data_IF_018937791909
#
_entry.id   IF_018937791909
#
_cell.length_a   1.000
_cell.length_b   1.000
_cell.length_c   1.000
_cell.angle_alpha   90.00
_cell.angle_beta   90.00
_cell.angle_gamma   90.00
#
_symmetry.space_group_name_H-M   'P 1'
#
loop_
_entity.id
_entity.type
_entity.pdbx_description
1 polymer ?
#
# COMPACT_ATOMS: atom_id res chain seq x y z
N UNK A 1 -3.17 17.82 18.90
CA UNK A 1 -2.65 16.65 19.51
C UNK A 1 -4.00 15.55 19.10
N UNK A 2 -4.18 15.23 18.38
CA UNK A 2 -5.37 14.33 17.88
C UNK A 2 -5.27 13.01 18.68
N UNK A 3 -5.93 12.60 19.69
CA UNK A 3 -5.67 11.15 19.80
C UNK A 3 -6.50 10.30 18.61
N UNK A 4 -5.33 9.83 17.89
CA UNK A 4 -5.64 8.76 17.09
C UNK A 4 -5.80 7.78 17.83
N UNK A 5 -6.56 6.86 17.93
CA UNK A 5 -6.86 5.71 19.10
C UNK A 5 -6.24 5.20 17.94
N UNK A 6 -5.16 4.64 18.42
CA UNK A 6 -4.30 3.44 17.97
C UNK A 6 -4.87 2.36 17.47
N UNK A 7 -5.69 1.70 16.81
CA UNK A 7 -6.44 0.09 16.81
C UNK A 7 -5.58 -0.57 17.36
N UNK A 8 -6.04 -1.85 18.22
CA UNK A 8 -5.52 -3.07 18.89
C UNK A 8 -4.77 -3.17 17.56
N UNK A 9 -3.38 -3.87 18.20
CA UNK A 9 -2.83 -5.06 17.17
C UNK A 9 -3.29 -5.69 16.34
N UNK A 10 -4.60 -6.37 16.75
CA UNK A 10 -5.59 -7.62 16.11
C UNK A 10 -6.50 -6.75 14.95
N UNK A 11 -6.91 -5.32 15.51
CA UNK A 11 -7.59 -4.28 14.29
C UNK A 11 -6.89 -4.14 13.37
N UNK A 12 -5.69 -3.94 13.31
CA UNK A 12 -4.75 -3.19 12.66
C UNK A 12 -4.14 -4.69 11.74
N UNK A 13 -4.52 -6.33 12.26
CA UNK A 13 -3.47 -6.72 11.26
C UNK A 13 -4.49 -7.37 10.59
N UNK A 14 -5.97 -7.51 11.42
CA UNK A 14 -7.20 -7.88 10.30
C UNK A 14 -7.84 -6.74 8.71
N UNK A 15 -7.66 -5.48 9.64
CA UNK A 15 -7.32 -4.87 8.01
C UNK A 15 -6.60 -4.93 6.87
N UNK A 16 -5.31 -4.70 7.54
CA UNK A 16 -4.20 -4.98 6.62
C UNK A 16 -4.18 -7.02 5.60
N UNK A 17 -4.95 -7.51 6.50
CA UNK A 17 -5.07 -8.91 5.70
C UNK A 17 -6.53 -8.47 4.59
N UNK A 18 -7.45 -7.85 4.99
CA UNK A 18 -8.67 -7.20 4.44
C UNK A 18 -7.85 -6.69 2.92
N UNK A 19 -7.18 -5.29 3.57
CA UNK A 19 -6.51 -4.91 2.79
C UNK A 19 -5.72 -5.89 1.42
N UNK A 20 -4.85 -6.42 1.60
CA UNK A 20 -4.19 -7.35 0.69
C UNK A 20 -4.92 -8.79 0.20
N UNK A 21 -6.45 -8.59 0.77
CA UNK A 21 -7.17 -9.17 -0.50
C UNK A 21 -7.58 -8.47 -1.41
N UNK A 22 -7.98 -7.28 -0.98
CA UNK A 22 -8.98 -6.38 -1.94
C UNK A 22 -7.65 -5.91 -2.69
N UNK A 23 -6.56 -5.91 -2.72
CA UNK A 23 -5.57 -5.12 -3.74
C UNK A 23 -4.91 -6.53 -4.56
N UNK A 24 -5.32 -8.17 -3.82
CA UNK A 24 -4.53 -9.10 -4.61
C UNK A 24 -4.73 -8.96 -6.16
N UNK A 25 -6.02 -8.35 -7.23
CA UNK A 25 -5.39 -8.45 -8.17
C UNK A 25 -4.85 -7.34 -8.73
N UNK A 26 -4.80 -6.32 -8.06
CA UNK A 26 -3.42 -5.23 -8.74
C UNK A 26 -2.15 -5.99 -8.19
N UNK A 27 -1.91 -6.53 -7.00
CA UNK A 27 -0.48 -7.28 -6.56
C UNK A 27 -0.03 -8.11 -7.73
N UNK A 28 -1.38 -9.29 -8.13
CA UNK A 28 -0.76 -10.31 -9.16
C UNK A 28 -0.13 -9.57 -10.19
N UNK A 29 -1.23 -8.33 -10.69
CA UNK A 29 -0.38 -7.40 -11.92
C UNK A 29 1.26 -7.08 -11.39
N UNK A 30 1.24 -6.37 -10.86
CA UNK A 30 2.59 -5.62 -10.51
C UNK A 30 3.33 -6.90 -10.30
N UNK A 31 3.30 -8.17 -9.33
CA UNK A 31 4.24 -8.90 -9.35
C UNK A 31 5.17 -9.86 -10.78
N UNK A 32 4.03 -9.99 -11.54
CA UNK A 32 4.09 -10.69 -12.88
C UNK A 32 5.47 -9.07 -13.61
N UNK A 33 5.07 -8.40 -13.20
CA UNK A 33 6.58 -7.67 -14.06
C UNK A 33 8.16 -7.40 -13.33
N UNK A 34 7.88 -8.51 -12.19
CA UNK A 34 9.40 -7.90 -11.57
C UNK A 34 10.13 -8.97 -11.93
N UNK A 35 11.51 -8.30 -12.30
CA UNK A 35 12.80 -9.47 -12.72
C UNK A 35 13.75 -10.11 -11.78
N UNK A 36 12.87 -10.98 -10.99
CA UNK A 36 13.44 -11.58 -9.35
C UNK A 36 13.55 -12.75 -9.94
N UNK A 37 13.04 -13.46 -11.08
CA UNK A 37 13.32 -14.79 -11.82
C UNK A 37 14.85 -15.49 -11.45
N UNK A 38 15.17 -16.17 -10.76
CA UNK A 38 16.63 -17.13 -10.05
C UNK A 38 16.71 -16.32 -9.40
N UNK A 39 16.67 -15.61 -8.81
CA UNK A 39 16.97 -14.22 -7.73
C UNK A 39 17.52 -15.66 -6.39
N UNK A 40 18.35 -15.20 -5.71
CA UNK A 40 18.77 -15.95 -4.05
C UNK A 40 18.20 -15.41 -3.13
N UNK A 41 18.44 -14.13 -3.36
CA UNK A 41 18.13 -13.47 -1.80
C UNK A 41 17.71 -12.03 -1.99
N UNK A 42 16.30 -11.56 -1.42
CA UNK A 42 15.59 -10.92 -2.07
C UNK A 42 15.41 -9.39 0.04
N UNK A 43 15.26 -8.67 -0.17
CA UNK A 43 14.31 -7.70 1.27
C UNK A 43 12.99 -7.52 0.77
N UNK A 44 12.08 -7.56 1.82
CA UNK A 44 10.61 -6.78 2.11
C UNK A 44 10.78 -5.85 2.94
N UNK A 45 11.02 -4.67 2.54
CA UNK A 45 11.14 -3.69 3.69
C UNK A 45 9.61 -2.83 4.11
N UNK A 46 9.42 -3.19 4.83
CA UNK A 46 7.92 -2.91 5.22
C UNK A 46 7.13 -4.22 5.10
N UNK A 47 7.28 -5.27 5.49
CA UNK A 47 6.95 -6.38 5.50
C UNK A 47 5.16 -6.63 5.80
N UNK A 48 4.80 -5.36 6.95
CA UNK A 48 3.59 -5.35 7.09
C UNK A 48 3.67 -7.19 8.37
N UNK A 49 2.05 -7.48 8.22
CA UNK A 49 2.09 -9.16 8.50
C UNK A 49 2.04 -10.25 7.69
N UNK A 50 3.00 -9.83 6.43
CA UNK A 50 3.67 -11.06 5.90
C UNK A 50 2.74 -11.19 4.37
N UNK A 51 1.80 -10.81 4.37
CA UNK A 51 0.46 -10.68 3.12
C UNK A 51 1.34 -10.89 1.82
N UNK A 52 2.77 -10.17 1.39
CA UNK A 52 3.33 -10.74 -0.09
C UNK A 52 3.58 -11.34 0.28
N UNK A 53 4.61 -12.14 1.20
CA UNK A 53 5.60 -13.11 1.18
C UNK A 53 5.57 -14.60 0.36
N UNK A 54 4.09 -15.08 0.46
CA UNK A 54 4.13 -16.37 0.33
C UNK A 54 4.15 -16.08 -1.86
N UNK A 55 3.43 -15.00 -2.00
CA UNK A 55 3.72 -14.40 -3.34
C UNK A 55 4.80 -14.29 -3.92
N UNK A 56 5.70 -13.57 -3.32
CA UNK A 56 7.23 -13.18 -3.18
C UNK A 56 8.13 -14.52 -3.41
N UNK A 57 7.80 -15.48 -2.29
CA UNK A 57 8.58 -16.66 -2.42
C UNK A 57 8.15 -17.84 -3.64
N UNK A 58 7.06 -17.68 -3.75
CA UNK A 58 6.45 -18.30 -5.45
C UNK A 58 7.38 -17.78 -6.56
N UNK A 59 7.34 -16.41 -6.72
CA UNK A 59 8.03 -15.48 -7.39
C UNK A 59 9.49 -15.60 -7.69
N UNK A 60 10.23 -16.02 -6.47
CA UNK A 60 11.92 -16.42 -6.61
C UNK A 60 12.09 -17.93 -6.89
N UNK A 61 11.18 -18.63 -6.58
CA UNK A 61 11.24 -20.07 -6.55
C UNK A 61 12.11 -20.75 -5.33
N UNK A 62 12.01 -22.16 -5.51
CA UNK A 62 12.41 -22.81 -4.28
C UNK A 62 13.92 -22.45 -3.46
N UNK A 63 15.07 -22.03 -4.29
CA UNK A 63 16.17 -21.99 -3.65
C UNK A 63 16.15 -20.51 -2.75
N UNK A 64 15.28 -19.35 -3.25
CA UNK A 64 15.27 -18.09 -3.01
C UNK A 64 15.20 -18.12 -1.37
N UNK A 65 15.31 -17.01 -1.31
CA UNK A 65 15.05 -16.38 0.34
C UNK A 65 15.05 -15.11 0.46
N UNK A 66 14.35 -14.52 1.56
CA UNK A 66 13.82 -13.31 1.82
C UNK A 66 13.94 -12.69 3.24
N UNK A 67 14.47 -11.97 3.61
CA UNK A 67 14.82 -11.12 4.38
C UNK A 67 13.28 -9.92 4.68
N UNK A 68 12.72 -10.29 5.64
CA UNK A 68 11.21 -9.14 5.88
C UNK A 68 11.60 -8.44 6.62
N UNK A 69 11.34 -7.00 6.90
CA UNK A 69 11.39 -5.99 7.76
C UNK A 69 10.03 -5.28 8.22
N UNK A 70 9.85 -5.13 9.19
CA UNK A 70 9.18 -4.44 9.85
C UNK A 70 9.70 -3.48 10.76
N UNK A 71 8.97 -2.45 11.41
CA UNK A 71 9.07 -1.48 12.72
C UNK A 71 8.29 -1.91 13.75
N UNK A 72 6.90 -2.51 13.70
CA UNK A 72 6.08 -3.20 14.37
C UNK A 72 6.11 -4.72 14.65
N UNK A 73 6.35 -4.89 16.39
CA UNK A 73 6.64 -6.17 16.69
C UNK A 73 5.69 -6.56 16.25
N UNK A 74 4.05 -6.46 16.29
CA UNK A 74 2.98 -6.70 16.19
C UNK A 74 2.55 -7.31 14.69
N UNK A 75 3.48 -6.59 13.82
CA UNK A 75 3.37 -7.23 12.32
C UNK A 75 3.77 -8.08 12.43
N UNK A 76 5.22 -8.34 12.88
CA UNK A 76 6.20 -9.52 12.47
C UNK A 76 5.29 -11.25 13.42
N UNK A 77 4.90 -10.54 14.14
CA UNK A 77 4.27 -11.34 14.84
C UNK A 77 3.27 -12.21 13.96
N UNK A 78 2.67 -11.32 13.55
CA UNK A 78 1.50 -11.99 12.38
C UNK A 78 2.50 -12.57 11.05
N UNK A 79 3.15 -11.95 10.61
CA UNK A 79 3.76 -12.49 9.48
C UNK A 79 4.60 -13.85 10.39
N UNK A 80 5.49 -13.55 11.04
CA UNK A 80 5.78 -15.01 11.43
C UNK A 80 4.87 -16.28 11.76
N UNK A 81 3.31 -16.01 12.33
CA UNK A 81 2.55 -17.21 11.96
C UNK A 81 1.79 -17.18 10.79
N UNK A 82 1.67 -16.32 9.90
CA UNK A 82 1.60 -16.63 8.38
C UNK A 82 2.43 -17.38 7.79
N UNK A 83 4.01 -17.44 7.74
CA UNK A 83 4.98 -18.20 7.55
C UNK A 83 4.67 -19.49 7.83
N UNK A 84 4.29 -19.97 9.07
CA UNK A 84 4.46 -21.48 9.69
C UNK A 84 3.35 -21.90 8.95
N UNK A 85 2.42 -21.02 8.99
CA UNK A 85 0.61 -21.52 8.13
C UNK A 85 0.73 -22.32 6.41
N UNK A 86 1.79 -21.18 6.31
CA UNK A 86 2.51 -20.87 4.65
C UNK A 86 3.65 -22.10 4.78
N UNK A 87 4.17 -22.96 5.70
CA UNK A 87 5.84 -23.81 5.34
C UNK A 87 6.79 -22.69 4.94
N UNK A 88 6.63 -21.35 5.16
CA UNK A 88 7.51 -20.50 4.65
C UNK A 88 8.67 -20.33 5.32
N UNK A 89 8.79 -21.12 6.64
CA UNK A 89 10.01 -20.81 8.06
C UNK A 89 11.38 -20.67 7.74
N UNK A 90 11.71 -21.76 6.64
CA UNK A 90 12.88 -21.88 6.40
C UNK A 90 13.50 -21.07 5.14
N UNK A 91 12.10 -20.47 4.57
CA UNK A 91 13.02 -19.24 3.85
C UNK A 91 12.63 -17.92 3.82
N UNK A 92 12.17 -17.52 4.67
CA UNK A 92 11.51 -16.00 5.40
C UNK A 92 12.45 -15.94 6.75
N UNK A 93 13.32 -15.42 6.77
CA UNK A 93 13.83 -14.30 8.08
C UNK A 93 12.86 -13.03 8.17
N UNK A 94 12.09 -12.83 9.52
CA UNK A 94 11.99 -11.81 10.25
C UNK A 94 12.61 -10.59 10.94
N UNK A 95 12.63 -9.91 10.69
CA UNK A 95 13.68 -9.24 11.23
C UNK A 95 13.14 -7.51 11.84
N UNK A 96 13.33 -6.80 13.04
CA UNK A 96 13.06 -5.76 13.18
C UNK A 96 13.64 -4.65 13.00
N UNK A 97 13.06 -3.84 12.34
CA UNK A 97 14.17 -2.30 12.08
C UNK A 97 13.31 -1.30 11.47
N UNK A 98 13.79 0.08 11.66
CA UNK A 98 12.89 1.04 11.36
C UNK A 98 13.42 1.70 9.98
N UNK A 99 12.64 1.97 8.94
CA UNK A 99 13.03 1.66 7.75
C UNK A 99 13.87 3.57 7.75
N UNK A 100 13.53 4.27 8.90
CA UNK A 100 13.76 5.57 9.03
C UNK A 100 15.24 5.70 9.54
N UNK A 101 16.13 4.78 9.49
CA UNK A 101 17.63 4.56 9.72
C UNK A 101 18.36 3.84 8.85
N UNK A 102 19.46 3.93 9.11
CA UNK A 102 20.28 3.08 8.54
C UNK A 102 20.54 1.66 8.74
N UNK A 103 19.89 0.79 7.76
CA UNK A 103 19.46 -0.70 7.67
C UNK A 103 20.42 -1.64 8.05
N UNK A 104 20.40 -2.22 9.10
CA UNK A 104 21.21 -3.26 9.84
C UNK A 104 21.90 -3.92 9.13
N UNK A 105 22.03 -4.01 7.70
CA UNK A 105 23.20 -4.67 6.86
C UNK A 105 24.33 -4.42 6.03
N UNK A 106 25.24 -5.20 5.57
CA UNK A 106 25.81 -4.72 4.69
C UNK A 106 25.72 -4.04 3.58
N UNK A 107 26.81 -2.89 2.27
CA UNK A 107 26.60 -2.60 1.10
C UNK A 107 26.23 -4.17 0.27
N UNK A 108 25.65 -4.20 -0.85
CA UNK A 108 25.36 -4.93 -1.90
C UNK A 108 25.00 -6.46 -1.78
N UNK A 109 24.04 -6.82 -0.19
CA UNK A 109 24.03 -7.68 -0.20
C UNK A 109 22.62 -8.45 -0.47
N UNK A 110 21.82 -7.48 -0.98
CA UNK A 110 20.92 -8.50 -2.13
C UNK A 110 20.45 -8.20 -3.47
N UNK A 111 19.50 -9.09 -4.29
CA UNK A 111 19.64 -8.85 -5.36
C UNK A 111 18.58 -8.23 -5.75
N UNK A 112 17.36 -7.93 -5.04
CA UNK A 112 16.28 -7.14 -5.26
C UNK A 112 16.09 -6.33 -3.91
N UNK A 113 15.26 -5.28 -3.49
CA UNK A 113 14.80 -4.24 -2.46
C UNK A 113 12.66 -4.30 -2.99
N UNK A 114 11.81 -5.16 -2.38
CA UNK A 114 10.61 -4.68 -2.33
C UNK A 114 10.25 -3.59 -1.55
N UNK A 115 9.42 -2.35 -1.65
CA UNK A 115 9.24 -1.70 -0.64
C UNK A 115 7.22 -1.24 -1.25
N UNK A 116 6.12 -2.30 -0.25
CA UNK A 116 4.74 -1.97 -0.99
C UNK A 116 4.17 -0.93 0.09
N UNK A 117 3.51 0.21 -0.08
CA UNK A 117 2.44 1.22 0.80
C UNK A 117 3.18 1.42 2.42
N UNK A 118 4.75 1.45 2.26
CA UNK A 118 5.57 2.17 3.30
C UNK A 118 5.71 3.60 3.18
N UNK A 119 6.66 4.06 2.19
CA UNK A 119 7.11 5.30 1.98
C UNK A 119 5.94 6.55 2.40
N UNK A 120 4.97 6.23 3.07
CA UNK A 120 3.51 7.47 3.13
C UNK A 120 4.15 8.43 3.74
N UNK A 121 4.14 10.02 3.08
CA UNK A 121 4.57 10.95 3.07
C UNK A 121 4.27 12.23 4.63
N UNK A 122 3.43 10.79 5.64
CA UNK A 122 3.18 11.49 6.87
C UNK A 122 4.15 10.53 7.60
N UNK A 123 4.99 9.98 7.41
CA UNK A 123 6.13 9.21 8.06
C UNK A 123 7.19 9.17 7.36
N UNK A 124 7.42 9.78 6.14
CA UNK A 124 8.51 9.64 5.25
C UNK A 124 9.09 11.14 4.50
N UNK A 125 8.33 12.12 5.29
CA UNK A 125 8.65 13.22 4.48
C UNK A 125 9.90 13.44 3.54
N UNK A 126 10.89 13.04 3.66
CA UNK A 126 11.88 12.58 2.58
C UNK A 126 12.44 11.56 2.32
N UNK A 127 11.62 10.44 1.46
CA UNK A 127 11.56 9.79 0.92
C UNK A 127 12.94 8.78 0.25
N UNK A 128 13.89 10.12 -0.12
CA UNK A 128 15.03 10.16 -0.71
C UNK A 128 15.79 9.50 -0.11
N UNK A 129 15.80 9.37 1.71
CA UNK A 129 16.81 9.07 2.41
C UNK A 129 16.71 7.47 2.45
N UNK A 130 14.89 6.73 2.66
CA UNK A 130 15.38 5.44 2.84
C UNK A 130 15.43 4.98 1.53
N UNK A 131 14.93 5.18 0.30
CA UNK A 131 15.60 4.76 -1.21
C UNK A 131 16.88 4.97 -1.47
N UNK A 132 17.96 5.61 -0.76
CA UNK A 132 19.40 5.40 -1.05
C UNK A 132 20.27 4.45 0.08
N UNK A 133 19.20 3.77 1.04
CA UNK A 133 19.33 3.04 1.78
C UNK A 133 19.19 1.70 0.95
N UNK A 134 17.81 1.38 0.90
CA UNK A 134 17.30 0.42 -0.23
C UNK A 134 18.78 0.12 -1.22
N UNK A 135 18.99 1.43 -2.23
CA UNK A 135 20.11 1.32 -3.26
C UNK A 135 21.29 0.94 -2.45
N UNK A 136 21.93 1.22 -1.21
CA UNK A 136 23.21 0.88 -0.77
C UNK A 136 22.91 -0.82 -0.50
N UNK A 137 22.04 -1.11 0.13
CA UNK A 137 22.12 -2.64 -0.02
C UNK A 137 21.68 -4.09 -1.11
N UNK A 138 21.13 -3.28 -1.95
CA UNK A 138 20.86 -4.06 -3.22
C UNK A 138 22.07 -4.27 -3.89
N UNK A 139 22.63 -5.28 -4.40
CA UNK A 139 23.94 -5.36 -5.05
C UNK A 139 23.98 -4.91 -6.57
N UNK A 140 25.53 -4.40 -6.94
CA UNK A 140 25.55 -3.80 -8.25
C UNK A 140 24.41 -4.72 -9.78
N UNK A 141 24.12 -4.07 -10.40
CA UNK A 141 23.06 -4.81 -11.34
C UNK A 141 21.46 -5.73 -10.37
N UNK A 142 21.58 -5.16 -8.99
CA UNK A 142 20.41 -5.47 -8.72
C UNK A 142 18.83 -4.72 -8.79
N UNK A 143 17.66 -4.67 -7.92
CA UNK A 143 16.64 -4.09 -8.49
C UNK A 143 16.20 -3.13 -6.85
N UNK A 144 15.62 -1.99 -7.14
CA UNK A 144 15.05 -1.97 -6.08
C UNK A 144 13.57 -1.56 -6.59
N UNK A 145 12.66 -1.58 -5.97
CA UNK A 145 10.78 -1.62 -6.60
C UNK A 145 10.43 -1.46 -5.76
N UNK A 146 9.79 -0.01 -6.17
CA UNK A 146 8.85 0.30 -5.08
C UNK A 146 7.10 0.69 -5.49
N UNK A 147 6.52 0.07 -4.90
CA UNK A 147 5.18 0.36 -5.75
C UNK A 147 4.35 0.96 -4.39
N UNK A 148 3.30 1.70 -4.45
CA UNK A 148 2.44 2.31 -4.08
C UNK A 148 0.48 2.99 -4.42
N UNK A 149 -0.20 2.15 -3.27
CA UNK A 149 -1.62 2.29 -3.90
C UNK A 149 -2.01 3.98 -3.92
N UNK A 150 -2.91 4.37 -4.97
CA UNK A 150 -3.11 5.66 -5.09
C UNK A 150 -4.63 5.83 -4.99
N UNK A 151 -5.21 5.55 -3.59
CA UNK A 151 -5.96 5.90 -3.28
C UNK A 151 -6.49 7.09 -3.42
N UNK A 152 -5.85 8.27 -3.89
CA UNK A 152 -6.80 9.70 -4.24
C UNK A 152 -7.01 9.82 -5.50
N UNK A 153 -5.86 9.02 -6.31
CA UNK A 153 -6.40 8.99 -7.94
C UNK A 153 -7.39 7.74 -8.19
N UNK A 154 -7.97 6.65 -7.17
CA UNK A 154 -8.67 5.95 -7.50
C UNK A 154 -10.86 6.24 -7.29
N UNK A 155 -11.21 5.65 -7.69
CA UNK A 155 -12.71 6.45 -8.21
C UNK A 155 -13.55 5.28 -7.21
N UNK A 156 -14.31 5.42 -6.45
CA UNK A 156 -14.94 4.96 -5.47
C UNK A 156 -16.22 4.92 -5.66
N UNK A 157 -17.04 5.70 -6.49
CA UNK A 157 -18.20 6.14 -6.87
C UNK A 157 -18.09 6.35 -8.10
N UNK A 158 -17.43 5.35 -9.21
CA UNK A 158 -17.52 6.03 -10.89
C UNK A 158 -19.09 6.22 -11.68
N UNK A 159 -20.24 5.57 -10.93
CA UNK A 159 -21.43 5.39 -11.47
C UNK A 159 -22.28 6.47 -10.87
N UNK A 160 -21.76 7.32 -9.85
CA UNK A 160 -22.55 8.08 -9.00
C UNK A 160 -22.10 9.42 -9.34
N UNK A 161 -21.71 10.44 -10.39
CA UNK A 161 -21.08 11.54 -10.04
C UNK A 161 -21.04 12.82 -9.41
N UNK A 162 -22.16 12.85 -8.57
CA UNK A 162 -22.04 13.26 -7.27
C UNK A 162 -21.37 13.36 -6.18
N UNK A 163 -21.39 11.85 -5.69
CA UNK A 163 -20.69 11.04 -4.90
C UNK A 163 -19.43 11.19 -4.78
N UNK A 164 -18.84 11.11 -6.14
CA UNK A 164 -17.57 11.00 -6.45
C UNK A 164 -17.09 12.17 -6.59
N UNK A 165 -17.48 13.34 -7.04
CA UNK A 165 -17.07 14.86 -6.74
C UNK A 165 -16.88 15.58 -5.36
N UNK A 166 -18.31 15.12 -4.46
CA UNK A 166 -18.06 15.34 -2.92
C UNK A 166 -16.69 13.60 -2.25
N UNK A 167 -16.73 12.86 -2.74
CA UNK A 167 -15.70 12.17 -2.42
C UNK A 167 -14.39 12.84 -2.90
N UNK A 168 -13.78 12.89 -3.86
CA UNK A 168 -12.83 14.07 -4.55
C UNK A 168 -12.54 15.13 -3.96
N UNK A 169 -13.33 15.88 -3.41
CA UNK A 169 -13.35 17.15 -2.90
C UNK A 169 -12.43 17.18 -1.48
N UNK A 170 -13.01 15.96 -0.78
CA UNK A 170 -12.59 15.38 0.44
C UNK A 170 -11.00 14.87 0.37
N UNK A 171 -11.13 14.05 -0.73
CA UNK A 171 -9.72 13.42 -0.77
C UNK A 171 -8.48 14.55 -1.86
N UNK A 172 -9.22 15.91 -2.16
CA UNK A 172 -8.09 16.91 -2.30
C UNK A 172 -7.77 17.52 -1.36
N UNK A 173 -8.26 17.57 -0.30
CA UNK A 173 -7.96 18.89 0.86
C UNK A 173 -6.98 17.94 1.60
N UNK A 174 -7.38 16.64 1.60
CA UNK A 174 -6.20 15.96 2.26
C UNK A 174 -4.85 15.39 1.63
N UNK A 175 -5.15 15.49 0.48
CA UNK A 175 -3.44 15.73 -0.60
C UNK A 175 -3.08 16.58 -0.40
N UNK A 176 -3.78 18.50 -0.09
CA UNK A 176 -2.79 19.53 0.34
C UNK A 176 -1.56 19.18 0.72
N UNK A 177 -1.37 18.32 1.55
CA UNK A 177 -0.40 18.47 2.53
C UNK A 177 0.91 18.05 1.49
N UNK A 178 1.04 17.22 0.31
CA UNK A 178 2.03 16.72 -0.33
C UNK A 178 2.82 17.27 -1.10
N UNK A 179 4.15 17.44 -1.81
CA UNK A 179 5.02 18.41 -2.03
C UNK A 179 5.24 17.80 -2.96
N UNK A 180 5.97 18.22 -4.38
CA UNK A 180 6.66 17.27 -5.42
C UNK A 180 7.92 16.35 -4.72
N UNK A 181 8.43 17.14 -3.75
CA UNK A 181 9.27 15.78 -3.60
C UNK A 181 9.04 14.54 -2.85
N UNK A 182 8.01 14.55 -1.75
CA UNK A 182 6.77 13.38 -0.89
C UNK A 182 5.72 12.85 -1.64
N UNK A 183 5.35 13.08 -3.02
CA UNK A 183 4.27 12.56 -3.34
C UNK A 183 4.68 11.37 -3.82
N UNK A 184 3.91 10.41 -3.75
CA UNK A 184 4.02 9.31 -4.24
C UNK A 184 3.46 9.09 -5.71
N UNK A 185 3.15 10.17 -6.80
CA UNK A 185 3.58 9.74 -8.01
C UNK A 185 4.95 10.05 -8.50
N UNK A 186 5.60 10.58 -7.90
CA UNK A 186 7.29 11.04 -7.81
C UNK A 186 7.79 9.46 -7.56
N UNK A 187 7.79 7.98 -7.39
CA UNK A 187 8.54 7.28 -7.28
C UNK A 187 9.72 6.42 -8.08
N UNK A 188 9.94 7.41 -9.21
CA UNK A 188 10.48 7.18 -10.36
C UNK A 188 11.84 8.04 -10.20
N UNK A 189 11.20 9.26 -9.33
CA UNK A 189 12.16 10.43 -9.25
C UNK A 189 13.10 9.96 -8.03
N UNK A 190 12.49 9.39 -7.20
CA UNK A 190 13.23 9.12 -6.25
C UNK A 190 14.22 7.54 -6.31
N UNK A 191 13.74 6.81 -6.95
CA UNK A 191 14.94 5.93 -7.60
C UNK A 191 16.00 6.49 -8.15
N UNK A 192 15.96 7.60 -8.96
CA UNK A 192 16.85 8.20 -9.77
C UNK A 192 17.19 9.08 -9.59
N UNK A 193 17.28 9.58 -7.92
CA UNK A 193 17.89 10.53 -7.60
C UNK A 193 18.71 9.36 -6.30
N UNK A 194 18.29 8.76 -6.46
CA UNK A 194 19.37 7.21 -5.28
C UNK A 194 20.04 6.90 -5.92
N UNK A 195 20.21 7.21 -7.35
CA UNK A 195 21.30 6.78 -8.14
C UNK A 195 21.26 5.28 -8.91
N UNK A 196 19.53 4.78 -9.20
CA UNK A 196 19.41 3.77 -9.83
C UNK A 196 19.54 4.61 -11.31
N UNK A 197 19.84 3.24 -12.25
CA UNK A 197 19.54 3.60 -14.00
C UNK A 197 18.04 2.43 -14.59
N UNK A 198 17.59 2.89 -15.78
CA UNK A 198 16.90 1.95 -16.45
C UNK A 198 15.48 1.96 -15.55
N UNK A 199 15.39 3.18 -14.97
CA UNK A 199 13.87 3.64 -14.05
C UNK A 199 12.90 3.22 -14.92
N UNK A 200 11.83 2.11 -14.59
CA UNK A 200 10.57 2.28 -15.59
C UNK A 200 9.83 2.47 -14.24
N UNK A 201 8.04 3.27 -15.17
CA UNK A 201 7.16 3.40 -14.11
C UNK A 201 5.77 2.40 -14.64
N UNK A 202 5.01 1.77 -13.52
CA UNK A 202 4.24 1.10 -14.28
C UNK A 202 3.00 1.13 -13.42
N UNK A 203 1.72 1.67 -13.71
CA UNK A 203 0.56 1.91 -13.78
C UNK A 203 -0.45 0.87 -13.26
N UNK A 204 -1.14 0.49 -12.28
CA UNK A 204 -2.09 -0.81 -12.66
C UNK A 204 -3.58 -0.33 -11.95
N UNK A 205 -4.58 -1.04 -12.94
CA UNK A 205 -5.73 -1.09 -11.86
C UNK A 205 -6.62 -2.15 -11.93
N UNK A 206 -7.83 -1.70 -10.79
CA UNK A 206 -8.91 -3.28 -10.86
C UNK A 206 -10.22 -2.70 -10.69
N UNK A 207 -11.32 -3.51 -10.99
CA UNK A 207 -12.34 -2.63 -10.82
C UNK A 207 -12.86 -4.37 -9.80
N UNK A 208 -13.95 -4.02 -8.90
CA UNK A 208 -14.54 -4.43 -8.19
C UNK A 208 -16.22 -3.84 -8.92
N UNK A 209 -16.89 -5.17 -9.04
CA UNK A 209 -18.17 -4.84 -9.82
C UNK A 209 -19.28 -5.71 -8.74
N UNK A 210 -20.48 -5.46 -8.60
CA UNK A 210 -21.66 -5.88 -7.93
C UNK A 210 -21.57 -7.05 -8.94
N UNK A 211 -21.98 -8.14 -7.84
CA UNK A 211 -22.16 -8.43 -6.57
C UNK A 211 -20.78 -8.76 -5.90
N UNK A 212 -20.13 -7.61 -5.01
CA UNK A 212 -19.63 -7.47 -4.24
C UNK A 212 -19.01 -8.83 -3.28
N UNK A 213 -18.08 -9.15 -3.09
CA UNK A 213 -17.55 -10.31 -2.31
C UNK A 213 -17.63 -9.74 -0.46
N UNK A 214 -17.74 -10.63 0.30
CA UNK A 214 -17.87 -9.68 1.70
C UNK A 214 -16.66 -9.24 2.15
N UNK A 215 -15.38 -9.61 1.46
CA UNK A 215 -14.29 -9.20 2.13
C UNK A 215 -13.91 -8.01 1.48
N UNK A 216 -14.06 -7.46 -0.10
CA UNK A 216 -14.22 -6.56 -0.74
C UNK A 216 -15.53 -5.38 0.07
N UNK A 217 -16.40 -6.07 0.55
CA UNK A 217 -17.62 -5.11 1.20
C UNK A 217 -17.10 -4.84 2.09
N UNK A 218 -16.39 -5.61 2.90
CA UNK A 218 -15.79 -4.93 4.56
C UNK A 218 -14.79 -3.93 3.99
N UNK A 219 -13.64 -4.19 3.36
CA UNK A 219 -12.64 -3.67 3.07
C UNK A 219 -13.62 -1.82 2.71
N UNK A 220 -14.38 -1.87 1.80
CA UNK A 220 -14.98 -0.65 1.49
C UNK A 220 -15.59 0.15 2.50
N UNK A 221 -16.90 -0.70 3.43
CA UNK A 221 -17.54 -0.28 4.21
C UNK A 221 -16.78 0.03 5.19
N UNK A 222 -16.27 -0.89 6.13
CA UNK A 222 -15.93 -0.46 7.62
C UNK A 222 -14.60 0.35 7.67
N UNK A 223 -13.77 -0.21 6.39
CA UNK A 223 -12.06 0.50 6.26
C UNK A 223 -12.09 1.79 5.71
N UNK A 224 -12.32 2.08 4.13
CA UNK A 224 -12.60 3.15 3.63
C UNK A 224 -13.49 4.00 3.99
N UNK A 225 -14.97 3.70 3.98
CA UNK A 225 -15.96 4.68 4.54
C UNK A 225 -15.59 4.79 6.09
N UNK A 226 -15.26 3.75 6.92
CA UNK A 226 -14.86 4.16 8.26
C UNK A 226 -13.75 4.66 8.45
N UNK A 227 -12.63 5.61 7.42
CA UNK A 227 -12.11 5.98 7.41
C UNK A 227 -12.75 7.61 7.65
N UNK A 228 -13.08 7.76 6.32
CA UNK A 228 -13.30 9.02 5.83
C UNK A 228 -14.87 9.15 6.88
N UNK A 229 -15.88 8.78 7.43
CA UNK A 229 -16.84 9.14 8.14
C UNK A 229 -16.36 9.51 9.60
N UNK A 230 -15.04 9.52 10.17
CA UNK A 230 -14.75 9.79 11.36
C UNK A 230 -14.48 11.64 10.83
N UNK A 231 -14.39 11.84 9.85
CA UNK A 231 -13.89 13.29 9.70
C UNK A 231 -14.06 14.20 10.55
N UNK A 232 -13.82 14.85 11.61
CA UNK A 232 -13.95 15.89 12.20
C UNK A 232 -15.10 17.28 11.27
N UNK A 233 -16.29 17.32 11.76
CA UNK A 233 -17.00 18.37 10.55
C UNK A 233 -16.38 20.10 10.11
N UNK A 234 -15.26 20.20 10.81
CA UNK A 234 -14.57 21.43 10.97
C UNK A 234 -13.53 21.22 9.41
N UNK A 235 -13.01 20.33 9.47
CA UNK A 235 -12.25 19.69 8.51
C UNK A 235 -12.98 19.46 6.89
N UNK A 236 -14.28 18.94 6.93
CA UNK A 236 -15.11 18.68 5.79
C UNK A 236 -15.33 20.05 5.23
N UNK A 237 -16.02 20.84 6.27
CA UNK A 237 -16.46 22.17 5.66
C UNK A 237 -14.73 23.08 5.46
N UNK A 238 -14.02 22.75 6.00
CA UNK A 238 -12.70 23.41 5.65
C UNK A 238 -12.25 22.82 3.87
N UNK A 239 -12.59 21.47 3.58
CA UNK A 239 -13.02 20.70 2.09
C UNK A 239 -13.83 21.26 1.05
N UNK A 240 -14.81 22.35 1.48
CA UNK A 240 -15.63 22.99 0.60
C UNK A 240 -17.01 22.47 0.60
N UNK A 241 -17.07 21.12 1.45
CA UNK A 241 -18.22 20.44 1.52
C UNK A 241 -19.25 20.84 2.72
N UNK A 242 -20.33 21.46 2.56
CA UNK A 242 -21.36 21.44 3.81
C UNK A 242 -21.93 19.84 4.13
N UNK A 243 -22.49 20.32 5.32
CA UNK A 243 -22.95 19.82 6.39
C UNK A 243 -24.07 18.43 5.67
N UNK A 244 -25.12 19.05 5.13
CA UNK A 244 -25.92 18.52 4.36
C UNK A 244 -25.22 17.55 3.43
N UNK A 245 -24.45 18.11 2.16
CA UNK A 245 -23.47 17.35 1.49
C UNK A 245 -23.02 16.11 1.90
N UNK A 246 -22.28 16.00 3.16
CA UNK A 246 -21.38 15.36 3.78
C UNK A 246 -22.31 14.12 4.08
N UNK A 247 -23.70 14.33 5.19
CA UNK A 247 -24.51 13.48 5.54
C UNK A 247 -25.03 12.83 4.51
N UNK A 248 -25.30 13.36 3.30
CA UNK A 248 -25.83 12.81 2.06
C UNK A 248 -24.93 12.06 1.83
N UNK A 249 -23.64 12.06 1.93
CA UNK A 249 -22.61 11.00 1.49
C UNK A 249 -22.55 9.78 1.98
N UNK A 250 -22.64 10.50 3.78
CA UNK A 250 -22.83 8.93 4.86
C UNK A 250 -23.94 8.26 4.46
N UNK A 251 -25.28 9.50 4.28
CA UNK A 251 -26.04 7.92 3.90
C UNK A 251 -26.35 7.28 3.00
N UNK A 252 -25.67 7.36 1.71
CA UNK A 252 -25.55 6.95 0.53
C UNK A 252 -24.59 5.17 0.85
N UNK A 253 -23.74 5.72 1.57
CA UNK A 253 -22.81 4.30 2.02
C UNK A 253 -23.62 4.05 3.03
N UNK A 254 -24.29 4.17 4.15
CA UNK A 254 -24.81 3.79 5.43
C UNK A 254 -25.20 1.92 4.81
N UNK A 255 -24.79 1.70 5.43
CA UNK A 255 -25.22 -0.28 5.26
C UNK A 255 -26.62 -0.76 5.51
N UNK A 256 -27.14 0.14 7.08
CA UNK A 256 -28.88 0.08 6.84
C UNK A 256 -29.42 0.79 5.70
N UNK A 257 -28.86 1.52 4.87
CA UNK A 257 -29.56 2.62 3.78
C UNK A 257 -30.18 1.22 3.09
N UNK A 258 -31.59 1.54 2.53
CA UNK A 258 -32.17 0.79 1.97
C UNK A 258 -30.95 0.88 0.12
N UNK A 259 -30.91 2.28 0.41
CA UNK A 259 -30.36 2.60 -1.18
C UNK A 259 -28.76 2.65 -0.96
N UNK A 260 -28.22 1.87 -0.25
CA UNK A 260 -27.04 1.79 -0.47
C UNK A 260 -26.16 1.53 -1.32
N UNK A 261 -25.53 2.74 -1.72
CA UNK A 261 -24.33 2.34 -3.23
C UNK A 261 -23.33 0.99 -3.66
N UNK A 262 -23.45 0.58 -2.30
CA UNK A 262 -22.50 -1.06 -2.55
C UNK A 262 -23.61 -1.69 -2.54
N UNK A 263 -24.61 -1.71 -2.41
CA UNK A 263 -25.80 -3.13 -2.96
C UNK A 263 -26.45 -2.47 -3.87
N UNK A 264 -26.41 -1.74 -4.93
CA UNK A 264 -26.56 -1.65 -6.24
C UNK A 264 -26.19 -2.46 -7.07
N UNK A 265 -26.84 -2.57 -7.85
CA UNK A 265 -26.43 -4.20 -8.88
C UNK A 265 -25.18 -3.44 -10.52
N UNK A 266 -25.71 -2.30 -10.38
CA UNK A 266 -24.56 -1.90 -11.21
C UNK A 266 -23.60 -1.19 -10.74
N UNK A 267 -23.29 -1.47 -9.07
CA UNK A 267 -21.83 -0.78 -8.93
C UNK A 267 -20.80 -1.12 -9.32
N UNK A 268 -19.66 -0.31 -8.98
CA UNK A 268 -18.26 -0.84 -9.28
C UNK A 268 -17.54 0.67 -8.57
N UNK A 269 -16.14 -0.01 -8.31
CA UNK A 269 -14.93 0.67 -7.85
C UNK A 269 -13.71 0.62 -9.05
N UNK A 270 -13.11 1.82 -8.83
CA UNK A 270 -11.95 1.17 -9.99
C UNK A 270 -10.74 1.89 -8.48
N UNK A 271 -10.03 1.06 -8.64
CA UNK A 271 -8.48 1.20 -7.91
C UNK A 271 -7.43 1.16 -8.65
N UNK A 272 -6.11 2.05 -7.95
CA UNK A 272 -5.46 2.67 -8.93
C UNK A 272 -4.16 1.98 -7.76
N UNK A 273 -2.88 1.61 -8.42
CA UNK A 273 -1.80 1.76 -8.12
C UNK A 273 -0.12 2.23 -9.60
N UNK A 274 1.00 2.36 -8.55
CA UNK A 274 2.00 2.84 -9.25
C UNK A 274 3.10 2.41 -8.49
N UNK A 275 4.02 1.46 -9.48
CA UNK A 275 5.01 0.80 -9.37
C UNK A 275 6.34 1.13 -9.97
N UNK A 276 7.05 1.47 -9.24
CA UNK A 276 8.58 2.19 -9.99
C UNK A 276 9.88 1.10 -9.80
N UNK A 277 10.95 0.71 -10.90
CA UNK A 277 11.63 -0.79 -10.96
C UNK A 277 12.63 0.15 -11.21
N UNK A 278 14.11 0.27 -10.42
CA UNK A 278 14.98 0.99 -10.74
C UNK A 278 16.33 -0.32 -10.55
N UNK A 279 17.15 -0.17 -11.30
CA UNK A 279 18.59 -1.05 -11.37
C UNK A 279 19.46 -0.26 -10.23
N UNK A 280 20.33 -1.12 -9.64
CA UNK A 280 21.40 -0.52 -9.46
C UNK A 280 22.46 -0.43 -10.73
N UNK A 281 23.25 0.52 -10.74
CA UNK A 281 24.37 0.75 -11.25
C UNK A 281 25.25 -1.08 -11.32
N UNK A 282 25.83 -1.15 -12.19
CA UNK A 282 27.51 -2.38 -12.14
C UNK A 282 28.68 -2.09 -11.80
#
# INVERSE_FOLDING_TARGET
>A
MSSSVDPSAEDYRREMCTYNQFMEPIYRQALAHLPFQGSVGGLDAGCGPGGLLPSLCHLIGDEGEIMALDASLAHLEAAQQLCEHKELTSRVTLKQADLRTTLPFADDRFDWVWVADVLHPGYFPTPDDPVSEFVRVTRPGGHVVIFFEKMYESKLFPGQPHLDTLYRRYLDYHGRKLTFDNQPNNLHIWLKRSGCEAVQIHAFTMIHASPLTSEVRYYLQDIVVGWFAKTPMDKVTAAGISEDEWNALLQAVAPESPDCVFDHPDYYCMWIALMAIGRKPT
#
